data_IF_653199111017
#
_entry.id   IF_653199111017
#
_cell.length_a   1.000
_cell.length_b   1.000
_cell.length_c   1.000
_cell.angle_alpha   90.00
_cell.angle_beta   90.00
_cell.angle_gamma   90.00
#
_symmetry.space_group_name_H-M   'P 1'
#
loop_
_entity.id
_entity.type
_entity.pdbx_description
1 polymer ?
#
# COMPACT_ATOMS: atom_id res chain seq x y z
N UNK A 1 -21.57 -8.00 39.43
CA UNK A 1 -21.86 -7.12 38.53
C UNK A 1 -21.17 -7.47 36.96
N UNK A 2 -20.34 -7.38 37.04
CA UNK A 2 -19.73 -7.39 35.36
C UNK A 2 -19.86 -9.21 35.15
N UNK A 3 -20.17 -10.09 35.94
CA UNK A 3 -20.15 -11.34 35.47
C UNK A 3 -21.49 -12.01 34.64
N UNK A 4 -22.53 -10.92 35.66
CA UNK A 4 -24.27 -10.91 35.27
C UNK A 4 -24.19 -10.28 33.62
N UNK A 5 -23.15 -8.92 33.35
CA UNK A 5 -23.18 -8.48 32.50
C UNK A 5 -22.51 -9.39 30.89
N UNK A 6 -21.23 -10.07 31.49
CA UNK A 6 -20.75 -10.78 30.60
C UNK A 6 -21.69 -11.79 30.49
N UNK A 7 -22.45 -12.65 31.36
CA UNK A 7 -23.38 -14.14 30.62
C UNK A 7 -24.61 -13.46 29.64
N UNK A 8 -24.35 -11.92 30.04
CA UNK A 8 -25.80 -11.45 28.77
C UNK A 8 -25.72 -11.54 27.22
N UNK A 9 -23.72 -11.06 27.28
CA UNK A 9 -23.83 -11.52 26.28
C UNK A 9 -23.27 -12.36 25.28
N UNK A 10 -23.23 -13.47 26.29
CA UNK A 10 -22.73 -14.97 25.95
C UNK A 10 -24.19 -15.74 25.58
N UNK A 11 -25.14 -15.37 26.21
CA UNK A 11 -26.75 -15.37 25.83
C UNK A 11 -27.00 -14.71 24.63
N UNK A 12 -26.28 -13.60 24.26
CA UNK A 12 -27.21 -12.87 22.81
C UNK A 12 -26.26 -13.81 21.84
N UNK A 13 -24.74 -14.31 21.90
CA UNK A 13 -24.16 -15.02 20.79
C UNK A 13 -24.82 -16.34 20.53
N UNK A 14 -25.51 -16.68 21.68
CA UNK A 14 -25.79 -18.32 21.24
C UNK A 14 -27.58 -18.24 21.11
N UNK A 15 -28.25 -17.32 21.15
CA UNK A 15 -29.32 -16.98 19.88
C UNK A 15 -29.15 -16.56 18.91
N UNK A 16 -27.99 -16.12 18.17
CA UNK A 16 -27.18 -15.35 17.13
C UNK A 16 -27.62 -16.88 15.85
N UNK A 17 -28.01 -16.55 14.89
CA UNK A 17 -28.20 -17.67 13.41
C UNK A 17 -27.65 -17.53 12.59
N UNK A 18 -26.35 -17.62 12.49
CA UNK A 18 -25.61 -17.75 11.10
C UNK A 18 -26.24 -18.35 10.19
N UNK A 19 -27.05 -18.92 10.19
CA UNK A 19 -27.40 -19.39 8.71
C UNK A 19 -28.68 -18.63 8.15
N UNK A 20 -29.34 -17.31 9.13
CA UNK A 20 -29.77 -16.32 8.78
C UNK A 20 -29.21 -14.93 8.90
N UNK A 21 -27.92 -15.06 7.80
CA UNK A 21 -27.24 -13.68 8.30
C UNK A 21 -28.14 -12.21 7.97
N UNK A 22 -28.89 -12.06 7.49
CA UNK A 22 -29.42 -10.77 7.29
C UNK A 22 -30.56 -10.31 8.74
N UNK A 23 -31.02 -11.68 9.28
CA UNK A 23 -31.67 -11.56 10.82
C UNK A 23 -30.15 -11.06 11.24
N UNK A 24 -29.68 -11.71 11.82
CA UNK A 24 -28.38 -11.91 12.64
C UNK A 24 -27.36 -10.55 12.05
N UNK A 25 -27.59 -9.82 11.14
CA UNK A 25 -26.99 -8.88 11.40
C UNK A 25 -28.05 -7.27 11.81
N UNK A 26 -29.20 -7.87 11.72
CA UNK A 26 -30.38 -6.95 12.35
C UNK A 26 -30.13 -7.36 13.83
N UNK A 27 -30.04 -7.67 14.25
CA UNK A 27 -29.88 -8.31 15.68
C UNK A 27 -28.93 -7.71 16.49
N UNK A 28 -28.26 -7.99 15.93
CA UNK A 28 -26.69 -6.60 15.79
C UNK A 28 -27.13 -5.73 16.34
N UNK A 29 -27.57 -5.04 15.36
CA UNK A 29 -28.38 -3.45 14.96
C UNK A 29 -29.05 -3.45 15.69
N UNK A 30 -29.63 -3.95 15.97
CA UNK A 30 -30.10 -3.38 17.38
C UNK A 30 -29.62 -3.64 19.01
N UNK A 31 -29.29 -4.00 19.12
CA UNK A 31 -28.19 -4.41 20.49
C UNK A 31 -28.37 -2.55 20.31
N UNK A 32 -28.23 -2.31 22.24
CA UNK A 32 -27.81 -0.67 22.88
C UNK A 32 -26.73 -0.78 22.73
N UNK A 33 -26.35 0.85 22.71
CA UNK A 33 -24.49 0.75 22.40
C UNK A 33 -24.16 0.12 23.06
N UNK A 34 -23.79 0.35 24.49
CA UNK A 34 -23.23 0.04 25.32
C UNK A 34 -23.02 -1.93 25.49
N UNK A 35 -23.96 -2.59 24.72
CA UNK A 35 -23.71 -3.34 24.88
C UNK A 35 -23.45 -4.51 23.23
N UNK A 36 -23.12 -3.54 22.20
CA UNK A 36 -22.83 -3.46 21.15
C UNK A 36 -21.26 -3.54 21.54
N UNK A 37 -20.78 -2.40 22.10
CA UNK A 37 -19.19 -2.36 22.50
C UNK A 37 -18.89 -3.32 23.24
N UNK A 38 -19.20 -3.63 24.00
CA UNK A 38 -19.00 -5.09 24.70
C UNK A 38 -18.80 -6.65 23.92
N UNK A 39 -20.15 -6.50 23.01
CA UNK A 39 -19.65 -8.02 22.11
C UNK A 39 -18.80 -7.50 21.44
N UNK A 40 -18.57 -6.23 20.79
CA UNK A 40 -17.57 -5.96 19.91
C UNK A 40 -16.07 -6.31 20.46
N UNK A 41 -15.88 -5.66 21.67
CA UNK A 41 -14.78 -6.27 22.72
C UNK A 41 -14.78 -7.96 22.89
N UNK A 42 -15.91 -8.85 22.91
CA UNK A 42 -15.88 -10.20 23.31
C UNK A 42 -15.99 -11.33 21.75
N UNK A 43 -16.19 -10.84 20.88
CA UNK A 43 -16.84 -11.56 19.59
C UNK A 43 -16.76 -10.58 18.81
N UNK A 44 -15.17 -10.24 18.37
CA UNK A 44 -14.57 -9.19 17.67
C UNK A 44 -14.62 -10.19 16.25
N UNK A 45 -14.23 -11.23 16.15
CA UNK A 45 -14.59 -12.31 15.15
C UNK A 45 -15.46 -12.13 14.33
N UNK A 46 -16.56 -12.34 15.06
CA UNK A 46 -18.56 -12.12 14.47
C UNK A 46 -18.47 -10.79 14.08
N UNK A 47 -18.14 -9.85 14.39
CA UNK A 47 -18.26 -8.65 14.08
C UNK A 47 -17.62 -8.03 12.53
N UNK A 48 -16.07 -8.84 12.52
CA UNK A 48 -15.61 -9.06 10.80
C UNK A 48 -16.15 -9.64 10.22
N UNK A 49 -16.53 -10.74 11.09
CA UNK A 49 -17.06 -11.64 9.17
C UNK A 49 -18.51 -11.02 8.58
N UNK A 50 -19.30 -10.12 10.04
CA UNK A 50 -20.49 -9.84 9.29
C UNK A 50 -20.00 -8.98 8.82
N UNK A 51 -18.94 -7.57 8.79
CA UNK A 51 -18.92 -6.25 7.97
C UNK A 51 -18.43 -7.09 6.86
N UNK A 52 -17.56 -8.29 6.16
CA UNK A 52 -17.13 -8.74 5.28
C UNK A 52 -18.10 -8.96 4.53
N UNK A 53 -19.23 -9.53 5.08
CA UNK A 53 -20.47 -10.40 4.21
C UNK A 53 -21.58 -9.41 4.25
N UNK A 54 -21.91 -8.40 4.78
CA UNK A 54 -23.37 -7.20 4.65
C UNK A 54 -22.91 -7.07 3.39
N UNK A 55 -24.21 -6.00 3.03
CA UNK A 55 -24.22 -5.01 2.22
C UNK A 55 -23.86 -3.54 2.61
N UNK A 56 -23.35 -3.39 1.54
CA UNK A 56 -22.59 -2.17 1.91
C UNK A 56 -23.31 -0.94 2.60
N UNK A 57 -24.73 -0.96 2.50
CA UNK A 57 -25.33 0.03 3.17
C UNK A 57 -25.78 -0.33 5.19
N UNK A 58 -25.92 -1.79 5.30
CA UNK A 58 -26.01 -2.38 6.40
C UNK A 58 -24.30 -2.47 7.38
N UNK A 59 -23.73 -2.75 6.74
CA UNK A 59 -22.18 -2.26 6.95
C UNK A 59 -21.66 -1.22 7.32
N UNK A 60 -21.88 -0.55 6.92
CA UNK A 60 -21.81 1.48 6.93
C UNK A 60 -22.61 1.41 8.86
N UNK A 61 -23.89 1.28 8.39
CA UNK A 61 -24.70 1.46 9.34
C UNK A 61 -24.69 0.55 10.82
N UNK A 62 -23.41 -0.47 10.62
CA UNK A 62 -22.71 -1.54 11.73
C UNK A 62 -21.76 -0.35 11.97
N UNK A 63 -20.67 0.08 11.40
CA UNK A 63 -19.90 1.00 11.46
C UNK A 63 -19.49 2.10 12.04
N UNK A 64 -21.11 3.03 11.89
CA UNK A 64 -21.41 4.07 12.29
C UNK A 64 -21.87 4.10 14.23
N UNK A 65 -21.97 2.75 14.27
CA UNK A 65 -22.32 2.13 15.43
C UNK A 65 -21.32 1.97 16.45
N UNK A 66 -20.55 1.57 15.86
CA UNK A 66 -19.50 1.09 16.83
C UNK A 66 -18.46 2.39 17.03
N UNK A 67 -17.93 2.65 18.13
CA UNK A 67 -16.71 3.77 18.17
C UNK A 67 -15.60 2.95 17.68
N UNK A 68 -14.48 4.44 17.82
CA UNK A 68 -13.31 4.27 17.10
C UNK A 68 -11.90 2.98 17.60
N UNK A 69 -12.06 2.80 18.79
CA UNK A 69 -11.84 1.76 19.56
C UNK A 69 -12.06 0.92 19.45
N UNK A 70 -13.30 0.74 18.68
CA UNK A 70 -14.08 -0.82 18.72
C UNK A 70 -13.32 -1.51 17.11
N UNK A 71 -13.10 0.05 16.20
CA UNK A 71 -12.78 -0.56 14.86
C UNK A 71 -11.35 -1.04 15.21
N UNK A 72 -10.53 0.06 15.92
CA UNK A 72 -8.96 -0.27 15.90
C UNK A 72 -9.03 -1.85 16.83
N UNK A 73 -10.01 -2.42 17.41
CA UNK A 73 -9.89 -3.61 17.97
C UNK A 73 -10.25 -4.47 16.79
N UNK A 74 -11.34 -4.15 15.86
CA UNK A 74 -11.44 -5.11 14.79
C UNK A 74 -10.41 -5.06 14.13
N UNK A 75 -9.21 -4.21 13.52
CA UNK A 75 -8.05 -4.10 12.71
C UNK A 75 -7.29 -5.01 13.85
N UNK A 76 -6.83 -4.81 14.72
CA UNK A 76 -5.79 -5.64 15.41
C UNK A 76 -6.07 -7.16 15.51
N UNK A 77 -7.36 -7.70 15.86
CA UNK A 77 -7.63 -8.98 15.99
C UNK A 77 -7.84 -9.70 14.47
N UNK A 78 -8.45 -9.05 13.93
CA UNK A 78 -8.10 -9.58 12.33
C UNK A 78 -6.70 -9.90 11.57
N UNK A 79 -6.08 -8.66 12.06
CA UNK A 79 -4.45 -9.06 11.73
C UNK A 79 -3.55 -10.34 12.86
N UNK A 80 -4.27 -10.70 13.90
CA UNK A 80 -3.97 -10.88 15.35
C UNK A 80 -4.57 -12.95 14.53
N UNK A 81 -5.29 -12.96 14.07
CA UNK A 81 -6.27 -14.18 13.51
C UNK A 81 -6.01 -14.34 12.13
N UNK A 82 -5.50 -13.92 11.51
CA UNK A 82 -4.18 -13.36 10.18
C UNK A 82 -2.88 -14.41 10.93
N UNK A 83 -2.29 -13.72 11.35
CA UNK A 83 -1.16 -14.19 12.02
C UNK A 83 -0.77 -16.06 12.42
N UNK A 84 -1.75 -15.89 13.50
CA UNK A 84 -2.15 -17.26 14.20
C UNK A 84 -2.05 -18.43 12.63
N UNK A 85 -2.97 -17.81 11.94
CA UNK A 85 -3.50 -18.91 10.83
C UNK A 85 -1.72 -19.48 9.90
N UNK A 86 -0.95 -18.18 10.02
CA UNK A 86 0.04 -18.33 8.84
C UNK A 86 1.01 -19.34 9.94
N UNK A 87 1.17 -19.49 11.53
CA UNK A 87 1.62 -20.27 12.21
C UNK A 87 1.27 -21.68 11.56
N UNK A 88 0.30 -21.93 11.26
CA UNK A 88 -0.26 -23.48 10.52
C UNK A 88 0.37 -23.97 9.83
N UNK A 89 1.29 -22.86 8.78
CA UNK A 89 1.88 -23.10 7.84
C UNK A 89 3.02 -23.50 7.27
N UNK A 90 3.22 -24.72 7.31
CA UNK A 90 5.15 -25.51 6.96
C UNK A 90 6.11 -24.92 6.32
N UNK A 91 6.78 -23.80 6.56
CA UNK A 91 8.02 -23.79 5.94
C UNK A 91 8.96 -24.03 6.63
N UNK A 92 9.79 -24.48 5.63
CA UNK A 92 11.18 -25.04 6.03
C UNK A 92 12.59 -24.27 6.35
N UNK A 93 11.90 -22.74 6.39
CA UNK A 93 12.63 -21.80 6.47
C UNK A 93 12.48 -21.16 7.86
N UNK A 94 13.55 -21.40 9.19
CA UNK A 94 13.24 -21.03 10.48
C UNK A 94 12.89 -19.29 10.61
N UNK A 95 13.57 -18.64 9.88
CA UNK A 95 13.37 -17.22 9.51
C UNK A 95 11.77 -17.50 9.83
N UNK A 96 11.28 -17.69 8.98
CA UNK A 96 9.61 -17.80 9.00
C UNK A 96 9.00 -17.71 10.43
N UNK A 97 9.06 -18.55 11.17
CA UNK A 97 8.45 -18.39 12.62
C UNK A 97 9.23 -17.22 13.45
N UNK A 98 9.67 -17.52 13.33
CA UNK A 98 10.94 -16.04 13.99
C UNK A 98 10.34 -14.49 14.01
N UNK A 99 10.05 -14.49 12.30
CA UNK A 99 9.85 -13.33 11.83
C UNK A 99 7.87 -13.14 12.15
N UNK A 100 7.63 -13.92 11.85
CA UNK A 100 5.90 -14.20 12.47
C UNK A 100 5.59 -13.50 14.07
N UNK A 101 6.63 -14.49 14.51
CA UNK A 101 6.30 -14.49 16.65
C UNK A 101 6.58 -12.69 16.55
N UNK A 102 7.79 -12.03 16.20
CA UNK A 102 8.19 -11.10 16.14
C UNK A 102 6.85 -9.67 16.12
N UNK A 103 5.94 -10.50 14.89
CA UNK A 103 5.01 -9.67 15.02
C UNK A 103 3.68 -9.92 15.28
N UNK A 104 3.46 -10.81 16.48
CA UNK A 104 2.71 -10.97 17.36
C UNK A 104 2.88 -10.50 18.63
N UNK A 105 4.21 -10.14 18.96
CA UNK A 105 4.83 -9.33 19.87
C UNK A 105 5.10 -8.00 19.65
N UNK A 106 4.98 -7.40 18.78
CA UNK A 106 4.81 -5.85 18.48
C UNK A 106 3.42 -5.85 18.56
N UNK A 107 2.43 -6.20 18.42
CA UNK A 107 0.71 -6.34 18.28
C UNK A 107 0.23 -6.49 19.67
N UNK A 108 1.30 -6.89 20.44
CA UNK A 108 0.57 -7.53 21.79
C UNK A 108 1.37 -6.52 22.85
N UNK A 109 2.34 -5.79 22.60
CA UNK A 109 3.23 -4.56 23.41
C UNK A 109 2.06 -3.53 23.28
N UNK A 110 1.93 -3.83 25.06
CA UNK A 110 0.73 -2.92 25.85
C UNK A 110 1.36 -1.39 25.56
N UNK A 111 2.29 -1.25 26.36
CA UNK A 111 2.75 0.53 26.26
C UNK A 111 4.28 0.68 26.49
N UNK A 112 5.34 -0.43 26.25
CA UNK A 112 6.62 -0.25 26.33
C UNK A 112 7.29 0.25 25.67
N UNK A 113 7.81 0.21 24.33
CA UNK A 113 8.30 0.59 23.34
C UNK A 113 8.23 -0.11 21.83
N UNK A 114 7.78 0.39 20.75
CA UNK A 114 7.78 0.46 20.11
C UNK A 114 9.01 0.41 18.68
N UNK A 115 8.94 -0.33 17.60
CA UNK A 115 9.78 -0.49 16.92
C UNK A 115 10.66 0.69 16.49
N UNK A 116 9.77 1.88 16.51
CA UNK A 116 10.04 3.20 16.35
C UNK A 116 10.88 3.81 17.44
N UNK A 117 10.64 3.06 18.74
CA UNK A 117 11.52 4.15 19.82
C UNK A 117 12.43 3.43 19.91
N UNK A 118 12.77 1.98 19.60
CA UNK A 118 13.90 1.44 19.67
C UNK A 118 14.70 1.50 18.17
N UNK A 119 13.89 1.66 17.16
CA UNK A 119 14.65 1.81 16.02
C UNK A 119 14.70 0.53 15.24
N UNK A 120 14.20 -0.41 15.62
CA UNK A 120 14.05 -1.75 15.13
C UNK A 120 13.84 -2.15 13.47
N UNK A 121 14.26 -1.13 12.43
CA UNK A 121 13.38 -1.00 11.23
C UNK A 121 13.82 -2.04 10.47
N UNK A 122 14.97 -2.76 10.59
CA UNK A 122 15.16 -3.81 9.68
C UNK A 122 14.90 -4.99 10.13
N UNK A 123 14.89 -5.25 11.36
CA UNK A 123 13.78 -6.75 11.77
C UNK A 123 12.77 -6.63 11.81
N UNK A 124 11.49 -5.42 11.53
CA UNK A 124 10.61 -5.50 11.49
C UNK A 124 10.28 -5.52 9.99
N UNK A 125 11.05 -4.78 8.83
CA UNK A 125 11.06 -4.95 7.67
C UNK A 125 11.55 -6.12 6.92
N UNK A 126 11.87 -7.26 8.09
CA UNK A 126 12.06 -8.48 7.58
C UNK A 126 10.99 -9.24 7.69
N UNK A 127 10.49 -8.87 8.59
CA UNK A 127 8.78 -9.41 9.01
C UNK A 127 7.90 -9.01 8.34
N UNK A 128 7.98 -7.91 7.61
CA UNK A 128 6.92 -7.54 6.53
C UNK A 128 7.40 -7.88 5.02
N UNK A 129 8.39 -8.09 4.50
CA UNK A 129 8.58 -8.99 3.68
C UNK A 129 7.98 -10.38 3.58
N UNK A 130 8.48 -11.13 4.94
CA UNK A 130 7.66 -12.44 5.37
C UNK A 130 6.24 -12.44 5.33
N UNK A 131 5.28 -11.36 5.39
CA UNK A 131 3.81 -11.29 5.16
C UNK A 131 3.69 -10.97 4.04
N UNK A 132 4.22 -10.35 2.88
CA UNK A 132 3.99 -9.78 1.61
C UNK A 132 4.47 -11.54 0.84
N UNK A 133 5.28 -12.14 1.05
CA UNK A 133 5.77 -13.10 0.38
C UNK A 133 4.29 -14.27 1.13
N UNK A 134 4.06 -14.51 2.20
CA UNK A 134 2.51 -14.92 2.02
C UNK A 134 1.17 -14.79 1.73
N UNK A 135 1.06 -13.25 1.16
CA UNK A 135 0.33 -12.55 0.35
C UNK A 135 -0.05 -13.19 -0.59
N UNK A 136 1.19 -12.95 -1.21
CA UNK A 136 1.20 -13.51 -2.53
C UNK A 136 0.94 -14.96 -2.82
N UNK A 137 0.97 -16.14 -2.45
CA UNK A 137 0.59 -17.08 -1.92
C UNK A 137 -0.48 -17.85 -1.81
N UNK A 138 -1.10 -16.60 -0.46
CA UNK A 138 -2.74 -17.21 -0.08
C UNK A 138 -3.47 -15.69 -0.65
N UNK A 139 -4.55 -15.90 -1.22
CA UNK A 139 -5.13 -15.03 -1.95
C UNK A 139 -6.06 -14.78 -0.60
N UNK A 140 -6.84 -12.90 -0.60
CA UNK A 140 -7.43 -12.40 0.01
C UNK A 140 -7.18 -11.10 0.45
N UNK A 141 -7.54 -9.83 0.24
CA UNK A 141 -7.85 -8.80 0.72
C UNK A 141 -8.17 -8.61 1.96
N UNK A 142 -7.61 -7.99 2.77
CA UNK A 142 -8.34 -8.08 4.27
C UNK A 142 -8.83 -6.28 4.15
N UNK A 143 -9.40 -6.19 5.79
CA UNK A 143 -9.86 -4.82 6.34
C UNK A 143 -11.07 -4.16 5.00
N UNK A 144 -11.69 -4.71 4.19
CA UNK A 144 -12.37 -4.58 3.27
C UNK A 144 -13.66 -3.22 3.97
N UNK A 145 -13.75 -3.88 5.02
CA UNK A 145 -14.92 -2.59 5.47
C UNK A 145 -14.25 -1.22 6.41
N UNK A 146 -12.97 -0.99 6.05
CA UNK A 146 -12.66 0.43 6.36
C UNK A 146 -12.76 1.40 5.21
N UNK A 147 -13.01 0.81 3.81
CA UNK A 147 -13.07 1.30 2.69
C UNK A 147 -14.55 2.19 2.83
N UNK A 148 -15.65 1.38 3.68
CA UNK A 148 -17.02 1.89 3.48
C UNK A 148 -17.21 3.15 4.74
N UNK A 149 -16.20 3.05 5.49
CA UNK A 149 -15.82 4.14 6.73
C UNK A 149 -15.89 5.50 6.11
N UNK A 150 -16.58 6.67 7.09
CA UNK A 150 -16.26 7.77 6.78
C UNK A 150 -14.84 8.61 6.72
N UNK A 151 -14.36 8.96 5.45
CA UNK A 151 -12.54 9.35 5.36
C UNK A 151 -11.90 9.99 6.59
N UNK A 152 -13.01 11.07 6.75
CA UNK A 152 -12.66 11.95 8.26
C UNK A 152 -12.18 10.95 9.75
N UNK A 153 -13.40 10.42 9.56
CA UNK A 153 -13.20 9.18 10.67
C UNK A 153 -12.23 8.37 10.79
N UNK A 154 -11.89 7.97 9.39
CA UNK A 154 -11.07 6.84 9.14
C UNK A 154 -9.50 7.70 9.35
N UNK A 155 -9.21 8.90 9.17
CA UNK A 155 -8.17 9.34 9.09
C UNK A 155 -8.03 9.97 10.55
N UNK A 156 -8.83 10.17 11.83
CA UNK A 156 -8.89 10.09 12.98
C UNK A 156 -8.21 8.76 13.41
N UNK A 157 -8.86 7.64 13.28
CA UNK A 157 -8.60 6.10 13.72
C UNK A 157 -7.26 5.88 13.30
N UNK A 158 -6.68 5.95 12.19
CA UNK A 158 -5.31 5.97 11.81
C UNK A 158 -4.57 7.01 12.79
N UNK A 159 -4.64 8.06 12.78
CA UNK A 159 -3.87 9.04 13.63
C UNK A 159 -3.41 8.66 15.20
N UNK A 160 -4.94 7.42 15.80
CA UNK A 160 -4.47 7.31 16.80
C UNK A 160 -3.36 5.92 16.56
N UNK A 161 -4.11 5.36 15.67
CA UNK A 161 -2.71 3.93 15.57
C UNK A 161 -1.25 4.55 15.48
N UNK A 162 -0.66 5.69 14.67
CA UNK A 162 0.10 5.91 14.37
C UNK A 162 0.94 6.78 15.46
N UNK A 163 0.12 6.91 16.72
CA UNK A 163 0.51 7.56 17.72
C UNK A 163 1.13 6.17 18.52
N UNK A 164 0.13 4.81 19.20
CA UNK A 164 -0.01 3.93 20.02
C UNK A 164 0.39 2.78 19.55
N UNK A 165 -0.34 2.19 18.57
CA UNK A 165 -0.30 1.13 17.75
C UNK A 165 0.66 0.81 15.95
N UNK A 166 1.88 1.54 15.96
CA UNK A 166 2.33 1.99 14.72
C UNK A 166 2.56 0.61 13.82
N UNK A 167 2.62 -0.44 14.58
CA UNK A 167 2.96 -1.71 13.52
C UNK A 167 1.57 -2.33 12.64
N UNK A 168 0.14 -1.75 13.18
CA UNK A 168 -0.79 -1.98 12.13
C UNK A 168 -0.56 -1.40 11.03
N UNK A 169 -0.20 -0.35 10.91
CA UNK A 169 0.08 0.42 9.87
C UNK A 169 0.40 0.04 8.89
N UNK A 170 1.73 -1.00 8.56
CA UNK A 170 2.64 -1.64 7.52
C UNK A 170 1.73 -2.94 7.35
N UNK A 171 1.26 -3.68 8.50
CA UNK A 171 0.06 -4.69 8.35
C UNK A 171 -0.97 -4.33 7.09
N UNK A 172 -1.43 -3.27 7.65
CA UNK A 172 -2.60 -2.90 6.48
C UNK A 172 -2.32 -2.16 5.20
N UNK A 173 -0.91 -1.85 5.19
CA UNK A 173 -0.53 -1.60 3.45
C UNK A 173 -0.45 -2.83 2.78
N UNK A 174 0.45 -3.95 3.60
CA UNK A 174 0.42 -4.94 2.88
C UNK A 174 -1.17 -5.84 2.07
N UNK A 175 -2.36 -5.76 3.00
CA UNK A 175 -3.29 -6.71 2.63
C UNK A 175 -4.60 -5.95 2.69
N UNK A 176 -4.65 -4.20 2.39
CA UNK A 176 -5.72 -3.86 2.22
C UNK A 176 -5.57 -3.72 0.57
N UNK A 177 -6.89 -2.89 0.06
CA UNK A 177 -6.86 -2.75 -1.30
C UNK A 177 -6.55 -1.10 -1.65
N UNK A 178 -6.20 -1.13 -2.86
CA UNK A 178 -5.44 -0.14 -3.13
C UNK A 178 -5.69 0.94 -2.81
N UNK A 179 -7.29 1.61 -3.20
CA UNK A 179 -7.92 2.81 -2.74
C UNK A 179 -7.57 2.99 -1.17
N UNK A 180 -7.53 1.91 -0.03
CA UNK A 180 -7.45 2.62 1.06
C UNK A 180 -5.63 2.54 1.41
N UNK A 181 -4.89 1.66 0.82
CA UNK A 181 -3.38 1.68 0.50
C UNK A 181 -3.06 2.90 0.54
N UNK A 182 -3.87 3.84 -0.66
CA UNK A 182 -3.39 5.43 -1.06
C UNK A 182 -3.87 6.06 0.20
N UNK A 183 -4.80 6.15 0.60
CA UNK A 183 -5.21 7.10 1.94
C UNK A 183 -4.24 7.02 2.94
N UNK A 184 -3.74 5.72 3.47
CA UNK A 184 -3.14 5.16 4.63
C UNK A 184 -1.83 6.32 4.34
N UNK A 185 -1.17 5.65 3.31
CA UNK A 185 0.07 6.18 2.61
C UNK A 185 0.26 7.85 2.66
N UNK A 186 -0.98 8.71 2.49
CA UNK A 186 -1.07 9.68 2.28
C UNK A 186 -1.44 10.32 4.05
N UNK A 187 -1.58 9.54 4.69
CA UNK A 187 -1.95 10.01 6.13
C UNK A 187 -0.10 9.71 6.95
N UNK A 188 0.42 8.28 6.64
CA UNK A 188 1.68 8.03 6.81
C UNK A 188 2.30 9.16 6.80
N UNK A 189 2.63 9.99 5.56
CA UNK A 189 3.56 10.71 4.88
C UNK A 189 3.40 12.50 5.52
N UNK A 190 2.14 12.43 6.23
CA UNK A 190 1.90 13.80 7.21
C UNK A 190 2.22 13.60 8.31
N UNK A 191 2.10 12.49 8.71
CA UNK A 191 1.92 12.41 10.64
C UNK A 191 3.32 11.48 11.08
N UNK A 192 3.82 10.78 10.20
CA UNK A 192 4.81 9.87 10.76
C UNK A 192 5.99 9.04 9.93
N UNK A 193 6.06 9.33 8.82
CA UNK A 193 7.26 8.56 7.97
C UNK A 193 7.87 7.88 8.04
N UNK A 194 8.71 7.66 9.55
CA UNK A 194 9.18 6.61 10.24
C UNK A 194 9.06 5.28 9.49
N UNK A 195 7.71 5.49 9.23
CA UNK A 195 6.75 3.74 9.35
C UNK A 195 7.51 3.34 7.96
N UNK A 196 7.23 4.15 6.82
CA UNK A 196 7.30 4.52 5.68
C UNK A 196 9.13 3.03 5.14
N UNK A 197 9.94 3.30 6.51
CA UNK A 197 11.21 2.35 6.18
C UNK A 197 10.97 1.00 6.55
N UNK A 198 10.33 0.41 7.36
CA UNK A 198 9.66 -0.69 7.27
C UNK A 198 8.31 -1.30 6.77
N UNK A 199 7.85 -0.79 5.47
CA UNK A 199 6.78 -0.64 4.20
C UNK A 199 7.72 -1.46 3.31
N UNK A 200 7.56 -2.52 2.88
CA UNK A 200 8.39 -3.09 1.60
C UNK A 200 8.31 -2.81 0.01
N UNK A 201 9.38 -3.02 -0.31
CA UNK A 201 9.32 -2.47 -1.59
C UNK A 201 8.32 -2.74 -2.55
N UNK A 202 7.96 -3.83 -2.57
CA UNK A 202 6.61 -4.14 -3.18
C UNK A 202 5.01 -3.84 -2.96
N UNK A 203 4.91 -2.77 -1.79
CA UNK A 203 3.94 -2.40 -1.71
C UNK A 203 3.74 -1.10 -2.46
N UNK A 204 4.49 -0.60 -2.73
CA UNK A 204 4.37 0.94 -3.32
C UNK A 204 3.96 0.82 -4.57
N UNK A 205 3.42 1.77 -4.64
CA UNK A 205 2.86 1.98 -6.48
C UNK A 205 3.03 2.91 -7.08
N UNK A 206 3.47 2.67 -7.90
CA UNK A 206 4.07 4.36 -9.15
C UNK A 206 2.89 5.18 -8.97
N UNK A 207 1.31 4.94 -8.77
CA UNK A 207 0.50 6.09 -9.03
C UNK A 207 0.96 6.96 -7.99
N UNK A 208 1.48 6.57 -6.85
CA UNK A 208 1.97 8.34 -5.73
C UNK A 208 2.90 8.72 -5.93
N UNK A 209 3.91 8.56 -7.25
CA UNK A 209 5.52 9.29 -7.33
C UNK A 209 5.29 10.41 -7.36
N UNK A 210 4.38 11.46 -7.27
CA UNK A 210 4.00 13.12 -6.56
C UNK A 210 3.93 12.83 -5.23
N UNK A 211 3.01 12.17 -4.66
CA UNK A 211 3.62 12.03 -3.15
C UNK A 211 5.00 11.60 -2.47
N UNK A 212 5.57 10.26 -3.17
CA UNK A 212 6.96 9.84 -3.04
C UNK A 212 8.00 10.87 -3.03
N UNK A 213 7.85 11.96 -3.75
CA UNK A 213 9.44 12.46 -4.41
C UNK A 213 8.95 13.81 -3.36
N UNK A 214 8.56 14.10 -2.34
CA UNK A 214 9.00 14.94 -1.85
C UNK A 214 10.09 14.75 -0.70
N UNK A 215 11.44 15.45 -0.87
CA UNK A 215 12.41 15.54 -0.32
C UNK A 215 12.66 14.76 1.16
N UNK A 216 11.48 15.03 1.84
CA UNK A 216 11.17 14.90 3.20
C UNK A 216 10.88 13.43 3.22
N UNK A 217 10.03 12.82 2.63
CA UNK A 217 9.74 11.83 2.07
C UNK A 217 10.60 10.86 2.08
N UNK A 218 11.16 11.26 0.79
CA UNK A 218 12.43 10.22 0.36
C UNK A 218 13.09 9.61 1.37
N UNK A 219 13.86 10.33 2.16
CA UNK A 219 15.03 10.03 3.44
C UNK A 219 14.14 8.52 4.23
N UNK A 220 13.34 8.44 4.17
CA UNK A 220 12.22 7.64 5.06
C UNK A 220 12.14 6.06 4.21
N UNK A 221 11.91 6.01 2.84
CA UNK A 221 11.65 4.87 1.69
C UNK A 221 12.93 3.98 1.94
N UNK A 222 12.35 3.04 1.10
CA UNK A 222 13.26 1.60 0.98
C UNK A 222 14.17 1.96 -0.15
N UNK A 223 15.84 1.92 -0.48
CA UNK A 223 16.41 2.05 -1.17
C UNK A 223 15.88 1.47 -2.35
N UNK A 224 14.99 0.28 -2.72
CA UNK A 224 15.22 -0.25 -4.06
C UNK A 224 13.80 0.69 -4.34
N UNK A 225 13.14 1.62 -3.41
CA UNK A 225 11.66 2.40 -4.05
C UNK A 225 12.49 3.88 -3.90
N UNK A 226 13.51 3.90 -4.10
CA UNK A 226 14.47 5.43 -4.11
C UNK A 226 14.69 5.33 -5.82
N UNK A 227 15.62 4.32 -6.08
CA UNK A 227 16.20 4.24 -6.85
C UNK A 227 14.83 4.15 -8.23
N UNK A 228 13.82 3.99 -8.10
CA UNK A 228 12.66 2.98 -8.54
C UNK A 228 12.31 4.65 -8.87
N UNK A 229 12.09 5.84 -7.89
CA UNK A 229 11.74 7.30 -7.95
C UNK A 229 13.15 8.37 -8.93
N UNK A 230 13.85 7.71 -8.54
CA UNK A 230 14.91 8.64 -8.98
C UNK A 230 15.14 8.24 -10.79
N UNK A 231 14.84 6.68 -11.35
CA UNK A 231 14.84 6.36 -12.58
C UNK A 231 13.71 7.62 -12.95
N UNK A 232 12.69 6.95 -12.49
CA UNK A 232 11.42 7.76 -13.02
C UNK A 232 11.11 9.26 -13.10
N UNK A 233 12.23 9.79 -12.08
CA UNK A 233 12.70 11.29 -12.39
C UNK A 233 13.39 11.67 -13.62
N UNK A 234 14.36 10.97 -13.83
CA UNK A 234 14.78 11.28 -14.71
C UNK A 234 14.25 10.74 -16.14
N UNK A 235 13.61 9.84 -16.25
CA UNK A 235 12.43 9.51 -17.36
C UNK A 235 11.72 10.87 -18.16
N UNK A 236 11.03 11.35 -17.06
CA UNK A 236 10.13 12.33 -16.89
C UNK A 236 10.55 13.60 -17.27
N UNK A 237 11.87 14.02 -16.77
CA UNK A 237 12.89 15.37 -16.86
C UNK A 237 13.35 14.79 -18.69
N UNK A 238 13.16 14.05 -18.84
CA UNK A 238 14.04 13.49 -20.54
C UNK A 238 12.67 13.49 -21.34
N UNK A 239 11.73 13.30 -20.89
CA UNK A 239 10.27 13.06 -21.94
C UNK A 239 9.55 14.38 -21.92
N UNK A 240 10.17 15.48 -20.94
CA UNK A 240 9.22 16.72 -20.83
C UNK A 240 10.60 17.55 -21.59
N UNK A 241 11.45 17.45 -21.54
CA UNK A 241 12.96 18.24 -22.33
C UNK A 241 12.82 17.74 -23.90
N UNK A 242 12.71 16.40 -24.01
CA UNK A 242 12.54 16.00 -25.34
C UNK A 242 11.53 16.56 -26.16
N UNK A 243 9.95 16.31 -25.68
CA UNK A 243 9.12 16.73 -26.09
C UNK A 243 8.55 18.14 -26.73
N UNK A 244 9.11 19.19 -25.75
CA UNK A 244 9.75 20.56 -26.08
C UNK A 244 10.12 20.75 -27.30
N UNK A 245 11.40 20.35 -27.23
CA UNK A 245 12.55 20.24 -28.29
C UNK A 245 12.20 20.02 -29.55
N UNK A 246 11.46 18.43 -29.63
CA UNK A 246 11.08 18.08 -30.88
C UNK A 246 9.61 19.07 -31.47
N UNK A 247 9.34 19.83 -30.46
CA UNK A 247 8.11 20.64 -31.35
C UNK A 247 8.54 21.92 -31.30
N UNK A 248 9.47 22.43 -31.05
CA UNK A 248 10.25 23.68 -31.80
C UNK A 248 11.05 23.00 -33.05
N UNK A 249 11.91 22.21 -32.80
CA UNK A 249 12.47 21.58 -33.91
C UNK A 249 11.58 21.26 -35.29
N UNK A 250 10.34 20.50 -34.96
CA UNK A 250 8.75 20.43 -36.01
C UNK A 250 8.58 22.09 -36.51
N UNK A 251 8.03 23.12 -35.51
CA UNK A 251 7.95 24.65 -36.24
C UNK A 251 9.24 25.07 -36.97
N UNK A 252 9.94 24.90 -36.35
CA UNK A 252 11.62 25.51 -37.32
C UNK A 252 11.56 24.91 -38.42
N UNK A 253 11.63 23.69 -38.79
CA UNK A 253 11.37 23.02 -40.03
C UNK A 253 10.30 22.68 -40.86
N UNK A 254 9.17 23.58 -40.95
CA UNK A 254 7.90 22.95 -41.07
C UNK A 254 7.76 22.86 -42.70
N UNK A 255 8.76 23.62 -43.18
CA UNK A 255 8.58 23.35 -44.74
C UNK A 255 9.60 22.44 -45.66
N UNK A 256 9.96 21.42 -44.57
CA UNK A 256 10.56 20.20 -44.76
C UNK A 256 10.87 19.28 -43.55
N UNK A 257 10.03 18.23 -44.10
CA UNK A 257 10.11 17.18 -43.03
C UNK A 257 11.41 15.96 -43.46
N UNK A 258 12.22 16.10 -44.04
CA UNK A 258 13.23 15.22 -43.75
C UNK A 258 14.89 16.40 -43.05
N UNK A 259 14.30 17.87 -43.35
CA UNK A 259 15.33 18.01 -42.08
C UNK A 259 15.03 17.91 -40.35
N UNK A 260 13.56 18.38 -40.20
CA UNK A 260 12.99 18.04 -39.31
C UNK A 260 12.94 16.69 -38.84
N UNK A 261 13.01 15.47 -39.54
CA UNK A 261 13.19 14.39 -38.86
C UNK A 261 14.56 14.43 -38.70
N UNK A 262 15.82 14.94 -39.18
CA UNK A 262 17.35 14.67 -39.24
C UNK A 262 17.71 15.21 -37.85
N UNK A 263 17.29 16.45 -37.69
CA UNK A 263 16.91 17.24 -36.25
C UNK A 263 17.09 16.63 -35.34
N UNK A 264 15.16 16.22 -34.98
CA UNK A 264 14.97 15.43 -34.52
C UNK A 264 15.96 14.52 -34.01
N UNK A 265 15.94 13.53 -34.82
CA UNK A 265 16.73 12.14 -34.65
C UNK A 265 18.44 12.51 -33.86
N UNK A 266 19.29 13.82 -34.18
CA UNK A 266 20.08 14.15 -33.95
C UNK A 266 19.87 14.87 -32.45
N UNK A 267 18.90 15.91 -31.81
CA UNK A 267 18.16 15.90 -30.55
C UNK A 267 18.43 14.61 -29.87
N UNK A 268 16.95 13.57 -30.10
CA UNK A 268 17.40 12.51 -29.46
C UNK A 268 18.34 11.71 -29.05
N UNK A 269 19.83 11.65 -30.46
CA UNK A 269 20.74 11.03 -30.20
C UNK A 269 22.12 12.12 -29.11
N UNK A 270 22.14 13.37 -28.89
CA UNK A 270 22.55 14.25 -27.77
C UNK A 270 22.00 14.13 -26.61
N UNK A 271 20.63 14.21 -26.45
CA UNK A 271 20.29 14.35 -25.33
C UNK A 271 20.33 12.98 -23.98
N UNK A 272 20.07 11.80 -25.06
CA UNK A 272 20.10 10.44 -24.48
C UNK A 272 21.59 9.58 -24.67
N UNK A 273 22.78 10.18 -25.33
CA UNK A 273 23.66 9.85 -25.18
C UNK A 273 24.36 9.31 -23.66
N UNK A 274 23.87 10.22 -22.95
CA UNK A 274 24.69 10.36 -21.40
C UNK A 274 23.61 9.13 -20.47
N UNK A 275 22.71 8.93 -20.60
CA UNK A 275 22.11 7.99 -20.11
C UNK A 275 22.28 6.77 -20.22
N UNK A 276 21.74 5.68 -19.05
CA UNK A 276 22.30 4.48 -18.93
C UNK A 276 21.29 3.64 -20.60
N UNK A 277 21.29 2.36 -20.95
CA UNK A 277 20.83 1.55 -21.94
C UNK A 277 19.31 1.11 -21.45
N UNK A 278 19.35 1.24 -20.10
CA UNK A 278 17.78 0.99 -20.51
C UNK A 278 16.88 2.31 -20.26
N UNK A 279 17.17 3.42 -19.70
CA UNK A 279 16.45 4.53 -19.77
C UNK A 279 16.42 5.11 -21.54
N UNK A 280 17.69 4.71 -22.51
CA UNK A 280 17.76 4.77 -23.98
C UNK A 280 16.75 4.50 -24.47
N UNK A 281 16.62 2.70 -23.85
CA UNK A 281 15.51 1.81 -24.72
C UNK A 281 14.24 2.32 -24.61
N UNK A 282 14.12 2.22 -23.08
CA UNK A 282 12.71 2.86 -23.05
C UNK A 282 12.05 4.04 -23.63
N UNK A 283 12.98 5.44 -23.34
CA UNK A 283 12.31 6.30 -24.27
C UNK A 283 12.49 6.38 -25.62
N UNK A 284 13.30 5.56 -25.97
CA UNK A 284 13.12 5.05 -27.76
C UNK A 284 11.64 4.30 -28.18
N UNK A 285 11.08 3.58 -27.48
CA UNK A 285 9.85 3.07 -27.33
C UNK A 285 8.48 3.76 -27.36
N UNK A 286 9.01 4.80 -26.09
CA UNK A 286 7.90 5.74 -26.33
C UNK A 286 7.74 6.76 -27.07
N UNK A 287 8.85 7.28 -27.53
CA UNK A 287 8.73 8.23 -28.76
C UNK A 287 8.56 7.88 -29.92
N UNK A 288 8.84 6.54 -30.09
CA UNK A 288 8.10 5.98 -31.10
C UNK A 288 6.80 5.44 -31.13
N UNK A 289 6.18 5.23 -29.65
CA UNK A 289 4.52 5.26 -29.53
C UNK A 289 3.98 6.52 -29.33
N UNK A 290 4.15 7.78 -29.15
CA UNK A 290 3.90 9.33 -29.43
C UNK A 290 3.93 9.45 -30.94
N UNK A 291 4.41 8.90 -31.46
CA UNK A 291 5.13 8.96 -32.96
C UNK A 291 6.20 9.96 -33.65
N UNK A 292 7.11 10.24 -32.32
CA UNK A 292 8.40 11.40 -32.72
C UNK A 292 8.99 10.88 -33.60
N UNK A 293 9.31 9.54 -33.15
CA UNK A 293 9.93 8.45 -34.04
C UNK A 293 9.54 7.62 -34.72
N UNK A 294 10.35 7.37 -36.04
CA UNK A 294 9.97 6.37 -36.67
C UNK A 294 10.78 4.77 -36.37
N UNK A 295 9.92 3.77 -36.39
CA UNK A 295 10.37 2.29 -36.01
C UNK A 295 12.04 1.99 -36.25
N UNK A 296 12.18 2.37 -37.71
CA UNK A 296 13.45 2.01 -38.04
C UNK A 296 14.63 2.99 -37.70
N UNK A 297 14.42 4.56 -37.40
CA UNK A 297 15.42 5.53 -36.54
C UNK A 297 15.71 4.58 -35.24
N UNK A 298 14.52 5.02 -34.41
CA UNK A 298 14.70 3.84 -33.27
C UNK A 298 15.65 2.84 -33.42
N UNK A 299 15.67 1.58 -33.99
CA UNK A 299 16.57 0.98 -34.44
C UNK A 299 17.72 1.39 -34.53
N UNK A 300 17.82 2.39 -35.42
CA UNK A 300 19.33 2.95 -35.49
C UNK A 300 19.89 3.35 -34.43
N UNK A 301 19.12 4.64 -34.17
CA UNK A 301 19.29 5.02 -32.28
C UNK A 301 20.15 3.81 -31.39
N UNK A 302 19.34 2.70 -31.29
CA UNK A 302 19.16 1.67 -30.74
C UNK A 302 20.34 0.55 -30.78
N UNK A 303 20.92 0.79 -31.73
CA UNK A 303 22.01 -0.09 -32.63
C UNK A 303 23.09 1.45 -31.86
N UNK A 304 23.11 2.37 -32.51
CA UNK A 304 24.47 2.72 -31.66
C UNK A 304 24.78 2.63 -30.03
N UNK A 305 23.98 3.35 -29.39
CA UNK A 305 23.84 3.31 -27.80
C UNK A 305 24.45 1.71 -27.62
N UNK A 306 24.18 0.70 -28.26
CA UNK A 306 24.81 -1.12 -27.91
C UNK A 306 26.42 -0.97 -28.56
N UNK A 307 26.21 -0.28 -29.31
CA UNK A 307 27.88 -0.52 -29.78
C UNK A 307 28.67 0.57 -28.58
N UNK A 308 28.06 1.72 -28.19
CA UNK A 308 29.00 2.23 -26.98
C UNK A 308 28.97 1.71 -25.88
N UNK A 309 28.07 0.62 -25.45
CA UNK A 309 28.84 -0.26 -23.92
C UNK A 309 29.50 -1.38 -24.39
N UNK A 310 30.45 -1.45 -25.78
CA UNK A 310 31.07 -2.45 -25.93
C UNK A 310 32.37 -2.00 -26.23
N UNK A 311 32.57 -0.74 -25.73
CA UNK A 311 33.89 0.08 -25.68
C UNK A 311 34.07 0.43 -24.23
#
# INVERSE_FOLDING_TARGET
MDDQRINDIDEIFEKLNFLRLKKTARDVLELPHDVLERFTGKYTSVIIYLLNILDTSTAVALLDRLTDTSIMYLMEEEIRLMLLSLFGHTSEDPQFLVNLSRLVEELDRSTGETFLDIKDYDAVRASMETLLACRERNTGLKFLYLRDLNPDRLGNIISIILGNRPIIIPVLMIYAPDELRQFILIEITKKRPEILKVVPAGVYDLRFYTFLTARDIIAYLPDEVKDKLEYLEIVKRLEAGLERRIVEIEAEFSDSAEKARDAVMNEIYEILASEDFEIQNLMLIDLVNKRHLSPGDAGLLRTIYQSKLKL
#
